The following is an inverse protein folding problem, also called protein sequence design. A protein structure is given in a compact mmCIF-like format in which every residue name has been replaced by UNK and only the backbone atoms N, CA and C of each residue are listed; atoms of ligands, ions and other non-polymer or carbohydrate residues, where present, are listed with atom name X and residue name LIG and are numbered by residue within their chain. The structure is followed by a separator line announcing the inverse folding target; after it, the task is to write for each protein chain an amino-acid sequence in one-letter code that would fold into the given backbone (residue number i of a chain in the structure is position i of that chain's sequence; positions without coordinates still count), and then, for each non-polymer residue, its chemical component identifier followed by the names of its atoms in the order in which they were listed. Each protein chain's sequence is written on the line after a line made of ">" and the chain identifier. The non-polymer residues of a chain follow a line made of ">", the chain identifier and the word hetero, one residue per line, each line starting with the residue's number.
data_IF_277136736826
#
_entry.id   IF_277136736826
#
_cell.length_a   1.000
_cell.length_b   1.000
_cell.length_c   1.000
_cell.angle_alpha   90.00
_cell.angle_beta   90.00
_cell.angle_gamma   90.00
#
_symmetry.space_group_name_H-M   'P 1'
#
loop_
_entity.id
_entity.type
_entity.pdbx_description
1 polymer ?
#
# COMPACT_ATOMS: atom_id res chain seq x y z
N UNK A 1 1.05 -19.00 65.84
CA UNK A 1 1.31 -17.85 67.12
C UNK A 1 2.07 -17.32 65.49
N UNK A 2 1.97 -15.56 65.51
CA UNK A 2 2.38 -14.75 64.67
C UNK A 2 3.52 -14.49 64.60
N UNK A 3 4.91 -14.09 63.94
CA UNK A 3 5.48 -13.21 63.46
C UNK A 3 5.38 -12.87 62.46
N UNK A 4 4.75 -11.44 62.16
CA UNK A 4 5.29 -10.12 61.59
C UNK A 4 6.19 -9.42 60.76
N UNK A 5 6.29 -9.04 60.05
CA UNK A 5 7.10 -8.16 58.64
C UNK A 5 7.36 -6.67 59.19
N UNK A 6 8.53 -6.57 58.41
CA UNK A 6 9.27 -5.35 58.21
C UNK A 6 9.03 -4.92 56.83
N UNK A 7 8.89 -4.08 56.57
CA UNK A 7 8.67 -3.17 55.50
C UNK A 7 10.07 -2.72 54.73
N UNK A 8 10.61 -2.50 53.66
CA UNK A 8 11.85 -1.74 53.73
C UNK A 8 11.42 -0.97 52.51
N UNK A 9 11.17 0.00 52.04
CA UNK A 9 11.71 1.13 51.64
C UNK A 9 12.32 0.89 49.53
N UNK A 10 11.06 1.16 48.97
CA UNK A 10 10.98 1.72 47.87
C UNK A 10 12.47 2.43 47.41
N UNK A 11 12.92 2.59 46.38
CA UNK A 11 13.85 3.03 46.11
C UNK A 11 13.25 2.60 44.04
N UNK A 12 12.82 4.37 43.62
CA UNK A 12 12.00 4.48 42.22
C UNK A 12 13.75 4.51 41.46
N UNK A 13 14.22 3.46 40.88
CA UNK A 13 14.99 4.20 39.72
C UNK A 13 14.78 5.37 38.74
N UNK A 14 15.05 5.62 38.77
CA UNK A 14 15.06 6.99 37.84
C UNK A 14 15.21 6.44 36.29
N UNK A 15 13.97 6.16 35.62
CA UNK A 15 13.92 6.09 34.03
C UNK A 15 14.53 7.44 34.03
N UNK A 16 15.63 7.77 33.36
CA UNK A 16 16.02 8.55 32.01
C UNK A 16 15.78 8.57 30.80
N UNK A 17 14.12 8.39 30.72
CA UNK A 17 13.59 8.30 29.84
C UNK A 17 14.61 9.43 28.77
N UNK A 18 15.17 9.16 28.14
CA UNK A 18 16.27 9.75 26.85
C UNK A 18 14.95 10.30 25.78
N UNK A 19 14.56 11.40 25.92
CA UNK A 19 13.22 11.99 25.21
C UNK A 19 14.25 11.91 23.61
N UNK A 20 14.46 11.25 22.94
CA UNK A 20 15.15 10.97 21.87
C UNK A 20 13.54 11.73 21.33
N UNK A 21 13.45 13.24 20.39
CA UNK A 21 12.63 13.29 19.77
C UNK A 21 11.96 12.72 18.64
N UNK A 22 11.09 11.72 18.91
CA UNK A 22 10.16 10.67 17.89
C UNK A 22 9.57 11.72 16.80
N UNK A 23 10.70 11.58 15.90
CA UNK A 23 10.38 11.80 14.32
C UNK A 23 9.57 10.46 14.33
N UNK A 24 7.88 10.74 14.18
CA UNK A 24 6.70 10.42 14.06
C UNK A 24 7.05 8.72 12.94
N UNK A 25 7.56 7.93 13.79
CA UNK A 25 7.17 6.78 12.78
C UNK A 25 5.96 6.52 11.69
N UNK A 26 6.35 6.32 10.21
CA UNK A 26 5.25 6.32 9.59
C UNK A 26 4.53 5.18 9.71
N UNK A 27 3.52 5.15 10.43
CA UNK A 27 2.94 3.06 10.92
C UNK A 27 2.32 2.85 9.27
N UNK A 28 1.89 1.79 9.86
CA UNK A 28 1.00 0.97 8.60
C UNK A 28 -0.51 1.86 8.70
N UNK A 29 -0.98 2.17 9.76
CA UNK A 29 -2.39 2.57 9.65
C UNK A 29 -2.04 4.43 9.16
N UNK A 30 -0.76 4.89 8.61
CA UNK A 30 -0.77 5.97 7.80
C UNK A 30 -0.62 5.49 6.93
N UNK A 31 0.27 4.27 6.39
CA UNK A 31 -0.16 3.68 5.15
C UNK A 31 -1.16 3.70 4.80
N UNK A 32 -1.65 2.68 5.31
CA UNK A 32 -3.28 2.37 4.97
C UNK A 32 -4.47 3.80 4.40
N UNK A 33 -4.42 4.63 5.40
CA UNK A 33 -4.77 5.71 5.13
C UNK A 33 -4.82 6.47 4.26
N UNK A 34 -3.48 6.50 4.00
CA UNK A 34 -2.38 7.31 2.50
C UNK A 34 -2.99 6.62 1.24
N UNK A 35 -2.80 5.10 1.17
CA UNK A 35 -3.48 4.67 0.08
C UNK A 35 -5.04 4.30 -0.23
N UNK A 36 -5.49 4.39 0.68
CA UNK A 36 -6.99 4.68 1.06
C UNK A 36 -7.56 6.00 0.29
N UNK A 37 -6.77 7.26 1.13
CA UNK A 37 -7.26 8.56 0.31
C UNK A 37 -6.96 8.91 -1.30
N UNK A 38 -5.85 8.18 -1.94
CA UNK A 38 -5.52 7.91 -3.02
C UNK A 38 -6.48 7.55 -3.90
N UNK A 39 -6.98 6.06 -3.63
CA UNK A 39 -7.73 5.38 -4.21
C UNK A 39 -8.90 5.92 -4.14
N UNK A 40 -9.57 6.55 -3.47
CA UNK A 40 -10.79 7.13 -3.33
C UNK A 40 -11.25 8.31 -4.02
N UNK A 41 -10.04 8.78 -4.56
CA UNK A 41 -9.81 10.38 -5.45
C UNK A 41 -9.71 9.69 -6.83
N UNK A 42 -9.24 8.09 -7.26
CA UNK A 42 -9.39 7.81 -8.50
C UNK A 42 -10.39 6.75 -9.12
N UNK A 43 -10.98 6.27 -7.70
CA UNK A 43 -11.86 4.82 -8.37
C UNK A 43 -13.00 5.31 -9.48
N UNK A 44 -13.60 6.93 -9.60
CA UNK A 44 -14.49 7.14 -10.30
C UNK A 44 -13.97 7.58 -11.50
N UNK A 45 -12.27 7.80 -11.63
CA UNK A 45 -12.14 8.53 -12.98
C UNK A 45 -11.55 7.16 -13.61
N UNK A 46 -11.10 5.92 -13.67
CA UNK A 46 -10.33 5.36 -14.08
C UNK A 46 -11.17 4.14 -14.44
N UNK A 47 -11.11 3.24 -15.31
CA UNK A 47 -11.72 2.28 -15.99
C UNK A 47 -11.41 1.34 -15.24
N UNK A 48 -12.42 0.66 -14.19
CA UNK A 48 -12.51 -0.68 -13.49
C UNK A 48 -13.39 -1.43 -14.06
N UNK A 49 -14.27 -1.62 -14.81
CA UNK A 49 -15.54 -2.10 -15.69
C UNK A 49 -15.08 -3.08 -16.07
N UNK A 50 -15.60 -4.21 -16.04
CA UNK A 50 -15.26 -5.91 -16.86
C UNK A 50 -14.27 -6.50 -15.90
N UNK A 51 -13.48 -5.66 -14.81
CA UNK A 51 -13.42 -6.71 -13.91
C UNK A 51 -13.02 -8.02 -13.64
N UNK A 52 -11.86 -8.54 -13.94
CA UNK A 52 -11.73 -10.17 -13.27
C UNK A 52 -11.19 -10.64 -12.15
N UNK A 53 -12.19 -11.53 -11.69
CA UNK A 53 -11.75 -11.76 -10.20
C UNK A 53 -10.85 -13.22 -9.77
N UNK A 54 -10.14 -12.67 -9.47
CA UNK A 54 -9.13 -13.09 -8.79
C UNK A 54 -8.82 -13.67 -7.88
N UNK A 55 -8.70 -15.09 -7.19
CA UNK A 55 -8.09 -15.76 -5.58
C UNK A 55 -6.86 -15.99 -5.39
N UNK A 56 -6.44 -15.11 -4.40
CA UNK A 56 -4.87 -14.91 -4.61
C UNK A 56 -4.45 -16.47 -4.29
N UNK A 57 -3.04 -16.95 -4.54
CA UNK A 57 -3.20 -18.27 -4.12
C UNK A 57 -1.73 -18.33 -3.14
N UNK A 58 -1.47 -19.36 -2.36
CA UNK A 58 0.36 -19.53 -1.65
C UNK A 58 1.48 -19.52 -2.67
N UNK A 59 1.99 -18.32 -2.38
CA UNK A 59 3.08 -17.68 -2.99
C UNK A 59 3.14 -17.04 -4.02
N UNK A 60 1.54 -16.40 -4.59
CA UNK A 60 2.02 -14.87 -5.32
C UNK A 60 2.22 -13.99 -4.54
N UNK A 61 2.82 -13.27 -5.24
CA UNK A 61 3.08 -11.14 -4.78
C UNK A 61 2.25 -10.67 -5.81
N UNK A 62 1.89 -9.37 -5.82
CA UNK A 62 1.24 -8.61 -6.74
C UNK A 62 1.70 -8.49 -7.81
N UNK A 63 2.95 -7.83 -7.69
CA UNK A 63 3.71 -8.10 -9.15
C UNK A 63 3.36 -9.13 -9.85
N UNK A 64 3.72 -10.78 -9.54
CA UNK A 64 3.69 -11.68 -10.26
C UNK A 64 2.42 -11.75 -10.92
N UNK A 65 1.12 -11.79 -10.05
CA UNK A 65 -0.01 -11.12 -10.45
C UNK A 65 -0.38 -10.33 -11.37
N UNK A 66 0.32 -9.27 -11.27
CA UNK A 66 0.38 -7.81 -12.68
C UNK A 66 0.86 -8.65 -13.82
N UNK A 67 2.05 -9.43 -13.66
CA UNK A 67 2.57 -9.55 -15.06
C UNK A 67 1.74 -10.87 -15.46
N UNK A 68 0.89 -11.52 -14.57
CA UNK A 68 0.40 -12.82 -15.59
C UNK A 68 -0.73 -12.02 -16.42
N UNK A 69 -1.44 -10.57 -15.75
CA UNK A 69 -2.70 -10.34 -16.26
C UNK A 69 -2.29 -9.06 -17.38
N UNK A 70 -1.42 -8.37 -17.10
CA UNK A 70 -0.75 -7.23 -17.66
C UNK A 70 0.12 -7.16 -18.90
N UNK A 71 0.89 -8.28 -18.88
CA UNK A 71 2.52 -8.53 -19.49
C UNK A 71 3.36 -8.81 -18.64
N UNK A 72 4.37 -9.24 -19.36
CA UNK A 72 5.74 -9.39 -18.97
C UNK A 72 6.80 -7.32 -18.39
N UNK A 73 6.21 -6.98 -18.96
CA UNK A 73 6.91 -5.86 -19.09
C UNK A 73 6.25 -4.90 -17.77
N UNK A 74 5.02 -5.16 -17.53
CA UNK A 74 3.42 -4.65 -16.56
C UNK A 74 3.73 -4.79 -15.50
N UNK A 75 4.73 -5.75 -14.59
CA UNK A 75 4.86 -5.99 -13.37
C UNK A 75 4.37 -4.78 -11.87
N UNK A 76 4.75 -3.67 -12.50
CA UNK A 76 4.70 -2.52 -11.74
C UNK A 76 3.56 -2.21 -11.70
N UNK A 77 2.48 -2.05 -12.22
CA UNK A 77 1.09 -1.67 -13.30
C UNK A 77 0.11 -2.39 -11.84
N UNK A 78 0.84 -2.84 -10.70
CA UNK A 78 -0.27 -3.30 -9.75
C UNK A 78 -0.93 -2.12 -8.84
N UNK A 79 -0.62 -1.14 -9.06
CA UNK A 79 -1.48 0.31 -8.44
C UNK A 79 -2.94 0.18 -8.82
N UNK A 80 -3.06 -0.63 -10.22
CA UNK A 80 -4.57 -0.42 -10.86
C UNK A 80 -5.10 -1.73 -10.00
N UNK A 81 -4.61 -3.12 -9.65
CA UNK A 81 -5.33 -3.83 -9.13
C UNK A 81 -5.90 -3.73 -7.82
N UNK A 82 -4.81 -2.77 -7.07
CA UNK A 82 -4.82 -2.69 -5.39
C UNK A 82 -6.27 -1.11 -5.28
N UNK A 83 -6.14 -0.07 -6.47
CA UNK A 83 -7.64 0.57 -6.43
C UNK A 83 -8.97 -0.24 -7.02
N UNK A 84 -8.80 -1.15 -7.42
CA UNK A 84 -10.00 -1.89 -8.02
C UNK A 84 -10.31 -2.79 -6.55
N UNK A 85 -9.35 -3.40 -5.90
CA UNK A 85 -9.69 -4.20 -5.03
C UNK A 85 -9.50 -3.63 -3.55
N UNK A 86 -9.66 -2.20 -3.72
CA UNK A 86 -9.41 -1.41 -2.29
C UNK A 86 -9.89 -1.57 -1.17
N UNK A 87 -11.65 -2.40 -1.36
CA UNK A 87 -12.78 -2.64 -0.31
C UNK A 87 -11.65 -3.76 0.39
N UNK A 88 -11.10 -4.68 -0.12
CA UNK A 88 -10.14 -6.18 0.05
C UNK A 88 -9.23 -5.81 0.81
N UNK A 89 -7.91 -5.36 0.20
CA UNK A 89 -7.03 -4.63 0.87
C UNK A 89 -6.41 -3.90 0.43
N UNK A 90 -5.69 -2.63 1.27
CA UNK A 90 -5.30 -1.28 0.90
C UNK A 90 -3.64 -1.28 0.57
N UNK A 91 -2.96 -1.54 1.37
CA UNK A 91 -2.07 -1.99 1.27
C UNK A 91 -1.04 -3.03 0.00
N UNK A 92 -0.56 -2.89 -1.00
CA UNK A 92 -0.13 -3.81 -1.72
C UNK A 92 0.79 -4.71 -0.99
N UNK A 93 1.51 -4.56 -0.04
CA UNK A 93 1.94 -5.79 1.02
C UNK A 93 1.39 -6.65 1.82
N UNK A 94 0.12 -6.16 1.30
CA UNK A 94 -1.00 -6.95 2.45
C UNK A 94 -1.56 -8.02 1.87
N UNK A 95 -1.15 -8.53 0.62
CA UNK A 95 -2.18 -9.60 0.14
C UNK A 95 -2.15 -10.94 0.78
N UNK A 96 -3.24 -11.79 1.06
CA UNK A 96 -2.93 -12.78 1.52
C UNK A 96 -3.70 -14.01 0.51
N UNK A 97 -3.30 -15.33 0.68
CA UNK A 97 -3.98 -16.32 0.10
C UNK A 97 -5.95 -16.68 0.36
N UNK A 98 -6.44 -17.06 -0.16
CA UNK A 98 -8.16 -16.21 -0.18
C UNK A 98 -8.38 -15.16 -0.73
N UNK A 99 -7.85 -13.91 -0.40
CA UNK A 99 -8.26 -12.98 -0.82
C UNK A 99 -8.61 -12.42 -2.64
N UNK A 100 -9.84 -12.23 -2.51
CA UNK A 100 -10.38 -11.75 -4.25
C UNK A 100 -10.23 -10.70 -4.85
N UNK A 101 -9.11 -10.54 -5.30
CA UNK A 101 -8.89 -9.24 -6.12
C UNK A 101 -9.68 -8.79 -7.73
N UNK A 102 -9.61 -7.76 -7.67
CA UNK A 102 -10.39 -7.60 -8.94
C UNK A 102 -9.21 -6.92 -9.42
N UNK A 103 -9.14 -7.12 -11.23
CA UNK A 103 -8.07 -7.21 -12.03
C UNK A 103 -9.13 -6.70 -13.20
N UNK A 104 -8.96 -5.46 -13.27
CA UNK A 104 -9.25 -4.19 -14.48
C UNK A 104 -8.32 -4.48 -15.78
N UNK A 105 -9.33 -4.04 -16.76
CA UNK A 105 -8.31 -3.90 -17.67
C UNK A 105 -7.43 -3.16 -17.81
N UNK A 106 -5.79 -3.14 -18.26
CA UNK A 106 -5.18 -1.93 -18.08
C UNK A 106 -5.35 -1.63 -19.50
N UNK A 107 -5.77 -2.54 -20.47
CA UNK A 107 -5.57 -1.93 -22.25
C UNK A 107 -6.23 -0.55 -22.11
N UNK A 108 -8.16 -0.68 -21.28
CA UNK A 108 -8.76 0.38 -21.53
C UNK A 108 -8.52 1.39 -20.70
N UNK A 109 -7.73 1.59 -19.90
CA UNK A 109 -7.14 2.93 -19.01
C UNK A 109 -6.00 3.68 -20.08
N UNK A 110 -5.33 2.48 -21.04
CA UNK A 110 -3.90 2.97 -21.63
C UNK A 110 -4.86 3.65 -22.92
N UNK A 111 -5.66 3.18 -23.60
CA UNK A 111 -6.08 3.20 -24.89
C UNK A 111 -7.49 4.92 -24.93
N UNK A 112 -7.90 4.93 -23.69
CA UNK A 112 -8.19 6.00 -23.17
C UNK A 112 -7.70 7.19 -23.40
N UNK A 113 -7.50 8.63 -23.65
CA UNK A 113 -6.57 9.80 -23.53
C UNK A 113 -6.58 10.01 -22.10
N UNK A 114 -8.12 10.55 -21.97
CA UNK A 114 -8.22 10.47 -20.35
C UNK A 114 -7.83 9.60 -19.46
N UNK A 115 -8.39 8.28 -19.55
CA UNK A 115 -7.79 7.97 -18.06
C UNK A 115 -6.41 7.42 -18.13
N UNK A 116 -5.72 7.37 -19.11
CA UNK A 116 -4.00 7.57 -19.53
C UNK A 116 -3.56 8.24 -18.57
N UNK A 117 -4.15 10.06 -18.58
CA UNK A 117 -3.56 11.04 -17.93
C UNK A 117 -3.98 10.91 -16.75
N UNK A 118 -5.11 10.18 -16.31
CA UNK A 118 -5.44 10.32 -14.77
C UNK A 118 -4.57 9.16 -13.90
N UNK A 119 -4.48 8.45 -14.97
CA UNK A 119 -3.35 6.86 -14.75
C UNK A 119 -1.76 7.45 -14.20
N UNK A 120 -1.47 8.11 -15.22
CA UNK A 120 -0.27 9.32 -14.68
C UNK A 120 -0.44 9.61 -13.43
N UNK A 121 -1.08 10.67 -13.35
CA UNK A 121 -1.19 11.38 -11.75
C UNK A 121 -1.51 10.41 -10.67
N UNK A 122 -2.02 8.98 -10.87
CA UNK A 122 -2.16 8.19 -10.17
C UNK A 122 -0.97 7.79 -9.25
N UNK A 123 -0.49 7.02 -10.51
CA UNK A 123 0.97 6.57 -10.28
C UNK A 123 1.73 7.54 -9.55
N UNK A 124 1.50 8.92 -10.53
CA UNK A 124 2.88 9.53 -9.32
C UNK A 124 2.09 9.86 -7.45
N UNK A 125 0.94 9.96 -7.75
CA UNK A 125 0.08 9.89 -6.30
C UNK A 125 0.87 8.64 -5.53
N UNK A 126 0.82 7.60 -5.78
CA UNK A 126 0.86 6.61 -5.20
C UNK A 126 2.80 6.49 -4.71
N UNK A 127 3.12 6.88 -5.73
CA UNK A 127 4.90 6.77 -5.13
C UNK A 127 5.24 8.00 -4.47
N UNK A 128 3.99 8.91 -4.09
CA UNK A 128 4.11 9.60 -2.75
C UNK A 128 3.76 9.34 -1.58
N UNK A 129 3.29 8.16 -1.78
CA UNK A 129 2.87 7.27 -0.41
C UNK A 129 3.70 5.97 -0.41
N UNK A 130 4.81 5.59 -1.59
CA UNK A 130 5.91 4.74 -1.14
C UNK A 130 6.95 5.21 -0.11
N UNK A 131 7.36 6.67 -0.76
CA UNK A 131 8.34 7.55 -0.43
C UNK A 131 8.30 7.68 1.08
N UNK A 132 6.65 7.73 1.69
CA UNK A 132 6.44 8.17 2.81
C UNK A 132 6.75 6.66 3.69
N UNK A 133 6.70 5.38 3.36
CA UNK A 133 6.95 4.58 3.70
C UNK A 133 8.47 3.99 3.64
N UNK A 134 9.50 5.40 2.91
CA UNK A 134 11.12 4.91 3.20
C UNK A 134 11.05 3.88 2.11
N UNK A 135 10.43 3.90 1.01
CA UNK A 135 10.56 2.85 -0.07
C UNK A 135 10.46 3.91 -1.69
N UNK A 136 12.07 4.05 -1.62
CA UNK A 136 12.16 5.21 -2.28
C UNK A 136 12.84 4.42 -3.86
N UNK A 137 13.38 3.16 -3.89
CA UNK A 137 12.72 2.52 -5.37
C UNK A 137 11.91 2.30 -5.91
N UNK A 138 10.76 1.63 -5.05
CA UNK A 138 9.67 2.00 -5.59
C UNK A 138 8.93 2.97 -6.13
N UNK A 139 9.27 4.03 -5.08
CA UNK A 139 8.93 5.42 -5.78
C UNK A 139 8.84 5.72 -6.95
N UNK A 140 10.81 5.97 -7.16
CA UNK A 140 11.24 5.96 -8.16
C UNK A 140 10.41 5.36 -9.54
N UNK A 141 10.28 3.92 -9.31
CA UNK A 141 9.76 3.19 -10.66
C UNK A 141 8.45 2.86 -10.31
N UNK A 142 8.11 3.70 -9.53
CA UNK A 142 6.54 4.56 -10.16
C UNK A 142 5.90 5.75 -11.03
N UNK A 143 7.15 6.27 -10.63
CA UNK A 143 7.45 7.64 -11.30
C UNK A 143 8.07 7.60 -12.39
N UNK A 144 8.46 6.98 -12.95
CA UNK A 144 9.40 6.37 -14.21
C UNK A 144 7.75 5.55 -14.90
N UNK A 145 7.10 4.99 -14.87
CA UNK A 145 6.04 4.87 -14.63
C UNK A 145 4.57 6.28 -15.01
N UNK A 146 4.57 6.51 -14.39
CA UNK A 146 3.91 7.89 -14.57
C UNK A 146 4.34 8.96 -16.11
N UNK A 147 5.22 8.81 -15.86
CA UNK A 147 6.75 9.67 -16.94
C UNK A 147 6.23 9.11 -18.77
N UNK A 148 5.99 7.99 -18.31
CA UNK A 148 5.93 7.01 -19.80
C UNK A 148 4.70 7.03 -20.47
N UNK A 149 3.42 7.73 -19.56
CA UNK A 149 1.71 7.74 -19.64
C UNK A 149 2.19 9.00 -20.54
#
# INVERSE_FOLDING_TARGET
>A
MKRIVPAVTLVFAVLLAVSCATSGEFSQDDANAAFKKVYNRYRSSLILDGAKSYEVVKGDTLSAITVKYYGSDKGYYFPLIMLASSDVVLDPDLIEPGMKLSIPDLQKNLDDPEARGKMKVFFSDIAGVYNKKGNTAMEQKLLEIADSL
#
